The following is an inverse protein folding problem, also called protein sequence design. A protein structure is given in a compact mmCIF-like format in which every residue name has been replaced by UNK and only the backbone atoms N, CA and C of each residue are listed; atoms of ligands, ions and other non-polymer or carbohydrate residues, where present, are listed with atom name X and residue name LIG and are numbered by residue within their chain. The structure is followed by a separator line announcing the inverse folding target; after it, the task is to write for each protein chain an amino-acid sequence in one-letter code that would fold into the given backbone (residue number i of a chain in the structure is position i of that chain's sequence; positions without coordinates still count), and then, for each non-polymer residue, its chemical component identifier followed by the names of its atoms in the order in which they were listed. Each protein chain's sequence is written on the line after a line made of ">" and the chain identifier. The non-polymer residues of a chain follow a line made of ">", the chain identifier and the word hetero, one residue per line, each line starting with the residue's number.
data_IF_389541415084
#
_entry.id   IF_389541415084
#
_cell.length_a   1.000
_cell.length_b   1.000
_cell.length_c   1.000
_cell.angle_alpha   90.00
_cell.angle_beta   90.00
_cell.angle_gamma   90.00
#
_symmetry.space_group_name_H-M   'P 1'
#
loop_
_entity.id
_entity.type
_entity.pdbx_description
1 polymer ?
#
# COMPACT_ATOMS: atom_id res chain seq x y z
N UNK A 1 9.23 -3.86 -1.50
CA UNK A 1 8.07 -4.19 -3.11
C UNK A 1 6.74 -4.71 -2.16
N UNK A 2 6.10 -3.84 -3.18
CA UNK A 2 4.55 -4.32 -2.10
C UNK A 2 3.48 -4.32 -3.77
N UNK A 3 2.92 -4.78 -4.03
CA UNK A 3 2.17 -5.70 -4.79
C UNK A 3 0.35 -5.14 -4.53
N UNK A 4 -0.11 -5.24 -5.55
CA UNK A 4 -1.71 -5.15 -5.39
C UNK A 4 -2.17 -6.47 -4.67
N UNK A 5 -3.12 -6.02 -3.43
CA UNK A 5 -3.43 -7.23 -2.97
C UNK A 5 -2.46 -7.72 -2.10
N UNK A 6 -1.47 -6.72 -1.59
CA UNK A 6 -0.74 -6.96 -0.30
C UNK A 6 -0.95 -6.74 1.01
N UNK A 7 -1.25 -7.22 2.10
CA UNK A 7 -1.60 -6.73 3.86
C UNK A 7 0.03 -6.50 3.93
N UNK A 8 -0.90 -5.54 4.61
CA UNK A 8 0.10 -4.59 5.58
C UNK A 8 -0.09 -4.01 6.95
N UNK A 9 0.79 -4.53 7.91
CA UNK A 9 0.66 -4.03 9.52
C UNK A 9 0.89 -2.12 9.88
N UNK A 10 -0.55 -2.28 9.39
CA UNK A 10 -0.50 -0.57 9.80
C UNK A 10 0.57 -0.13 11.50
N UNK A 11 1.51 0.44 10.97
CA UNK A 11 2.51 1.55 12.48
C UNK A 11 2.06 2.59 12.73
N UNK A 12 0.86 2.72 12.72
CA UNK A 12 0.50 4.64 13.02
C UNK A 12 -0.65 4.45 14.03
N UNK A 13 -1.19 5.81 14.46
CA UNK A 13 -1.72 5.84 15.54
C UNK A 13 -3.29 6.10 14.79
N UNK A 14 -3.51 5.83 13.86
CA UNK A 14 -5.16 5.52 13.00
C UNK A 14 -5.90 4.92 13.52
N UNK A 15 -5.51 3.48 14.48
CA UNK A 15 -5.96 2.45 14.85
C UNK A 15 -6.86 1.23 13.76
N UNK A 16 -6.10 1.11 12.52
CA UNK A 16 -6.33 0.29 11.85
C UNK A 16 -5.19 -0.60 12.40
N UNK A 17 -5.36 -1.88 11.91
CA UNK A 17 -4.29 -3.03 12.20
C UNK A 17 -3.69 -3.11 11.17
N UNK A 18 -4.59 -3.97 9.89
CA UNK A 18 -3.61 -4.18 8.74
C UNK A 18 -4.92 -2.91 7.98
N UNK A 19 -4.19 -3.45 6.12
CA UNK A 19 -4.52 -2.45 5.52
C UNK A 19 -4.10 -3.37 4.00
N UNK A 20 -5.26 -3.38 2.71
CA UNK A 20 -4.79 -3.90 1.81
C UNK A 20 -4.33 -3.28 0.75
N UNK A 21 -3.18 -3.14 -0.11
CA UNK A 21 -2.41 -2.40 -0.88
C UNK A 21 -3.57 -2.37 -2.80
N UNK A 22 -4.55 -1.55 -2.46
CA UNK A 22 -5.69 -2.02 -3.68
C UNK A 22 -5.18 -1.06 -5.09
N UNK A 23 -4.06 -0.36 -5.31
CA UNK A 23 -3.77 0.71 -5.98
C UNK A 23 -2.16 1.00 -5.82
N UNK A 24 -1.29 0.65 -6.63
CA UNK A 24 0.48 1.42 -6.63
C UNK A 24 0.10 2.75 -7.27
N UNK A 25 0.10 3.65 -6.64
CA UNK A 25 0.38 5.37 -7.47
C UNK A 25 1.94 5.59 -8.03
N UNK A 26 1.69 6.02 -9.71
CA UNK A 26 2.63 6.24 -9.90
C UNK A 26 2.93 6.06 -11.70
N UNK A 27 1.32 5.97 -12.10
CA UNK A 27 1.24 5.51 -13.80
C UNK A 27 1.08 4.12 -14.29
N UNK A 28 0.55 4.06 -15.02
CA UNK A 28 -0.30 2.78 -15.68
C UNK A 28 0.81 1.76 -15.56
N UNK A 29 2.23 1.89 -15.89
CA UNK A 29 3.00 0.61 -15.91
C UNK A 29 3.78 0.74 -14.52
N UNK A 30 3.23 0.92 -13.36
CA UNK A 30 4.22 0.69 -11.97
C UNK A 30 3.56 -0.58 -11.62
N UNK A 31 4.14 -1.66 -11.53
CA UNK A 31 3.59 -2.85 -10.94
C UNK A 31 3.96 -3.08 -9.21
N UNK A 32 5.05 -2.29 -9.29
CA UNK A 32 5.51 -2.19 -7.70
C UNK A 32 5.48 -1.04 -6.62
N UNK A 33 5.63 -1.22 -5.50
CA UNK A 33 6.36 0.51 -4.84
C UNK A 33 6.42 0.07 -3.90
N UNK A 34 7.90 0.69 -3.62
CA UNK A 34 9.27 0.88 -2.70
C UNK A 34 8.98 2.26 -1.35
N UNK A 35 9.64 1.31 -0.54
CA UNK A 35 9.54 1.91 0.92
C UNK A 35 9.61 3.50 0.54
N UNK A 36 8.60 4.28 1.42
CA UNK A 36 8.52 5.40 0.58
C UNK A 36 7.75 6.52 -0.40
N UNK A 37 7.31 5.08 -1.58
CA UNK A 37 6.40 5.30 -2.20
C UNK A 37 4.99 5.99 -1.69
N UNK A 38 4.32 6.94 -1.90
CA UNK A 38 2.43 6.63 -1.77
C UNK A 38 1.76 5.75 -2.36
N UNK A 39 0.71 5.04 -1.71
CA UNK A 39 0.05 4.22 -2.42
C UNK A 39 -1.71 4.12 -1.69
N UNK A 40 -2.42 3.72 -2.32
CA UNK A 40 -3.92 3.72 -2.03
C UNK A 40 -4.10 2.64 -1.47
N UNK A 41 -4.37 2.32 -0.38
CA UNK A 41 -4.69 1.14 0.48
C UNK A 41 -5.81 1.39 1.02
N UNK A 42 -6.43 0.13 0.76
CA UNK A 42 -8.09 0.37 2.03
C UNK A 42 -7.72 -0.70 3.08
N UNK A 43 -8.69 -0.43 4.32
CA UNK A 43 -8.73 -1.00 5.69
C UNK A 43 -9.42 -2.32 5.50
#
# INVERSE_FOLDING_TARGET
>A
MIQPQTRLIVTDNSGAKEIMCIHVDGGSYRRFASVGDVNNCSC
#
